data_IF_003939467254
#
_entry.id   IF_003939467254
#
_cell.length_a   1.000
_cell.length_b   1.000
_cell.length_c   1.000
_cell.angle_alpha   90.00
_cell.angle_beta   90.00
_cell.angle_gamma   90.00
#
_symmetry.space_group_name_H-M   'P 1'
#
loop_
_entity.id
_entity.type
_entity.pdbx_description
1 polymer ?
#
# COMPACT_ATOMS: atom_id res chain seq x y z
N UNK A 1 66.00 -16.93 -11.61
CA UNK A 1 64.68 -17.91 -12.35
C UNK A 1 65.74 -18.95 -12.82
N UNK A 2 64.54 -20.78 -11.90
CA UNK A 2 64.87 -21.33 -12.58
C UNK A 2 63.41 -22.08 -13.38
N UNK A 3 63.41 -21.79 -14.53
CA UNK A 3 61.45 -21.91 -15.10
C UNK A 3 60.56 -21.59 -14.71
N UNK A 4 60.53 -20.21 -14.33
CA UNK A 4 59.41 -18.99 -14.03
C UNK A 4 58.56 -19.44 -12.84
N UNK A 5 59.42 -20.58 -11.50
CA UNK A 5 58.88 -20.71 -10.66
C UNK A 5 59.51 -20.40 -9.05
N UNK A 6 59.14 -19.55 -8.80
CA UNK A 6 59.61 -18.52 -7.34
C UNK A 6 59.72 -19.61 -5.98
N UNK A 7 60.81 -19.98 -5.88
CA UNK A 7 60.98 -21.00 -4.80
C UNK A 7 60.81 -20.10 -3.40
N UNK A 8 60.06 -19.77 -2.28
CA UNK A 8 59.75 -19.50 -1.01
C UNK A 8 60.43 -19.99 0.04
N UNK A 9 61.20 -19.58 1.07
CA UNK A 9 61.77 -20.90 1.98
C UNK A 9 60.45 -21.43 3.22
N UNK A 10 60.64 -22.55 2.70
CA UNK A 10 59.25 -23.58 3.97
C UNK A 10 59.55 -22.83 5.04
N UNK A 11 60.97 -23.00 5.59
CA UNK A 11 61.33 -22.31 7.17
C UNK A 11 60.74 -20.74 7.54
N UNK A 12 61.27 -20.38 6.73
CA UNK A 12 60.86 -18.94 6.62
C UNK A 12 59.04 -18.50 6.56
N UNK A 13 58.49 -19.04 5.92
CA UNK A 13 57.12 -18.82 6.04
C UNK A 13 56.32 -19.65 7.27
N UNK A 14 57.06 -21.24 7.79
CA UNK A 14 56.52 -21.58 8.50
C UNK A 14 56.78 -21.06 9.65
N UNK A 15 58.13 -20.28 10.30
CA UNK A 15 58.39 -19.86 11.36
C UNK A 15 57.63 -18.72 11.21
N UNK A 16 57.50 -18.00 10.02
CA UNK A 16 56.71 -16.24 10.19
C UNK A 16 54.49 -16.93 10.99
N UNK A 17 54.49 -18.32 10.71
CA UNK A 17 53.21 -18.54 11.14
C UNK A 17 52.93 -19.21 12.47
N UNK A 18 54.00 -18.85 12.81
CA UNK A 18 54.56 -19.30 14.62
C UNK A 18 54.33 -20.74 14.63
N UNK A 19 54.74 -21.76 13.40
CA UNK A 19 55.53 -23.13 13.33
C UNK A 19 56.71 -23.44 14.02
N UNK A 20 56.89 -24.20 14.63
CA UNK A 20 58.20 -24.92 15.25
C UNK A 20 58.79 -26.24 13.33
N UNK A 21 59.72 -25.96 12.89
CA UNK A 21 60.49 -26.71 11.98
C UNK A 21 61.57 -27.50 12.20
N UNK A 22 61.34 -28.66 12.67
CA UNK A 22 62.37 -29.60 12.77
C UNK A 22 62.90 -30.86 11.40
N UNK A 23 63.88 -31.06 11.04
CA UNK A 23 64.74 -32.03 10.45
C UNK A 23 64.91 -33.35 10.60
N UNK A 24 64.59 -34.55 10.02
CA UNK A 24 64.91 -36.11 10.64
C UNK A 24 65.72 -36.21 9.26
N UNK A 25 66.78 -36.30 10.18
CA UNK A 25 67.99 -36.76 9.36
C UNK A 25 68.14 -38.46 8.93
N UNK A 26 67.15 -39.33 9.43
CA UNK A 26 67.14 -40.61 9.30
C UNK A 26 65.91 -41.53 8.13
N UNK A 27 65.21 -40.15 8.16
CA UNK A 27 64.26 -40.27 6.94
C UNK A 27 64.17 -39.04 5.69
N UNK A 28 64.83 -38.28 6.06
CA UNK A 28 65.05 -37.31 5.04
C UNK A 28 64.01 -36.51 4.70
N UNK A 29 63.19 -35.95 6.36
CA UNK A 29 61.71 -35.67 6.36
C UNK A 29 62.20 -33.94 6.73
N UNK A 30 61.22 -32.96 6.49
CA UNK A 30 60.69 -32.03 7.73
C UNK A 30 59.53 -32.23 8.23
N UNK A 31 59.75 -32.11 9.57
CA UNK A 31 58.27 -32.21 10.26
C UNK A 31 58.12 -30.81 10.56
N UNK A 32 57.15 -30.00 10.19
CA UNK A 32 56.22 -29.02 11.01
C UNK A 32 55.24 -29.53 12.34
N UNK A 33 55.41 -28.67 13.13
CA UNK A 33 54.66 -28.76 14.33
C UNK A 33 54.05 -27.30 14.67
N UNK A 34 52.76 -26.93 15.09
CA UNK A 34 52.76 -25.86 15.86
C UNK A 34 51.81 -26.15 17.04
N UNK A 35 52.31 -25.29 18.11
CA UNK A 35 51.65 -25.04 19.28
C UNK A 35 50.17 -24.69 19.18
N UNK A 36 49.73 -24.20 17.87
CA UNK A 36 48.03 -24.12 17.33
C UNK A 36 47.97 -25.48 17.63
N UNK A 37 47.66 -25.97 19.05
CA UNK A 37 46.04 -26.69 19.13
C UNK A 37 45.07 -26.02 18.27
N UNK A 38 44.80 -27.19 17.52
CA UNK A 38 43.35 -27.28 16.52
C UNK A 38 42.86 -27.63 17.91
N UNK A 39 42.68 -27.59 18.91
CA UNK A 39 41.61 -27.16 19.89
C UNK A 39 40.58 -27.30 19.15
N UNK A 40 40.33 -28.70 18.29
CA UNK A 40 38.78 -29.22 18.09
C UNK A 40 37.74 -28.00 17.55
N UNK A 41 38.05 -27.03 16.84
CA UNK A 41 36.42 -26.64 15.62
C UNK A 41 36.07 -27.93 15.08
N UNK A 42 36.58 -28.53 15.02
CA UNK A 42 35.61 -30.04 14.34
C UNK A 42 34.29 -30.53 15.13
N UNK A 43 34.20 -29.47 16.89
CA UNK A 43 33.45 -30.14 17.57
C UNK A 43 32.28 -29.22 18.36
N UNK A 44 32.66 -27.91 17.85
CA UNK A 44 32.11 -26.70 18.66
C UNK A 44 30.56 -26.83 17.83
N UNK A 45 29.65 -26.84 18.02
CA UNK A 45 28.27 -26.69 18.22
C UNK A 45 27.88 -25.54 17.27
N UNK A 46 27.42 -25.80 15.71
CA UNK A 46 27.27 -24.86 14.90
C UNK A 46 25.57 -23.91 15.10
N UNK A 47 24.97 -22.61 14.54
CA UNK A 47 24.45 -22.30 14.96
C UNK A 47 23.89 -21.80 13.46
N UNK A 48 22.80 -21.88 12.99
CA UNK A 48 22.25 -21.44 11.73
C UNK A 48 21.65 -20.08 11.87
N UNK A 49 22.56 -19.22 11.45
CA UNK A 49 22.15 -17.65 11.05
C UNK A 49 21.07 -17.75 9.67
N UNK A 50 20.18 -16.50 10.01
CA UNK A 50 19.24 -16.25 9.15
C UNK A 50 19.68 -14.67 8.79
N UNK A 51 19.76 -14.31 7.42
CA UNK A 51 19.72 -13.08 6.88
C UNK A 51 18.69 -12.55 6.65
N UNK A 52 18.29 -11.30 6.65
CA UNK A 52 17.29 -10.37 6.08
C UNK A 52 16.41 -10.61 4.98
N UNK A 53 17.65 -11.65 3.74
CA UNK A 53 17.01 -11.69 2.47
C UNK A 53 17.05 -13.32 2.39
N UNK A 54 16.32 -13.64 3.65
CA UNK A 54 16.22 -15.55 3.19
C UNK A 54 17.43 -16.18 3.45
N UNK A 55 18.23 -15.66 3.00
CA UNK A 55 19.93 -17.08 3.12
C UNK A 55 19.81 -17.30 4.58
N UNK A 56 20.33 -18.48 4.88
CA UNK A 56 21.29 -18.87 5.61
C UNK A 56 22.94 -19.37 5.73
N UNK A 57 22.85 -19.42 6.92
CA UNK A 57 24.26 -20.06 7.15
C UNK A 57 24.82 -20.87 8.30
N UNK A 58 25.27 -21.44 8.63
CA UNK A 58 26.04 -22.51 10.01
C UNK A 58 27.18 -22.23 10.14
N UNK A 59 27.36 -21.17 11.39
CA UNK A 59 28.78 -20.74 12.13
C UNK A 59 28.72 -21.29 13.18
N UNK A 60 29.75 -21.12 13.81
CA UNK A 60 30.33 -21.96 15.08
C UNK A 60 29.89 -20.56 15.84
N UNK A 61 28.85 -21.26 17.19
CA UNK A 61 28.34 -20.47 18.52
C UNK A 61 29.24 -19.73 19.19
N UNK A 62 30.08 -19.49 18.94
CA UNK A 62 31.30 -18.47 19.00
C UNK A 62 31.19 -16.98 18.65
N UNK A 63 30.86 -17.26 17.23
CA UNK A 63 30.61 -16.45 16.35
C UNK A 63 29.55 -15.80 16.36
N UNK A 64 28.67 -16.44 16.60
CA UNK A 64 26.70 -15.77 16.99
C UNK A 64 26.62 -14.40 17.17
N UNK A 65 27.32 -13.54 18.09
CA UNK A 65 27.60 -12.34 18.39
C UNK A 65 27.79 -11.40 17.43
N UNK A 66 28.71 -11.75 16.80
CA UNK A 66 29.55 -11.14 15.68
C UNK A 66 28.50 -11.08 14.52
N UNK A 67 27.90 -12.00 13.97
CA UNK A 67 26.45 -11.46 13.13
C UNK A 67 25.33 -11.25 13.38
N UNK A 68 24.79 -11.31 14.77
CA UNK A 68 24.01 -10.72 15.38
C UNK A 68 24.44 -9.04 15.16
N UNK A 69 25.27 -8.54 15.35
CA UNK A 69 26.29 -7.60 15.16
C UNK A 69 25.79 -6.64 14.05
N UNK A 70 25.76 -7.76 12.69
CA UNK A 70 26.06 -6.97 11.52
C UNK A 70 24.36 -7.50 10.69
N UNK A 71 23.73 -7.62 11.50
CA UNK A 71 22.08 -8.13 10.86
C UNK A 71 21.99 -9.36 10.79
N UNK A 72 22.42 -10.29 11.24
CA UNK A 72 21.47 -11.58 10.94
C UNK A 72 21.27 -11.94 12.60
N UNK A 73 19.96 -13.23 12.41
CA UNK A 73 19.25 -13.45 13.43
C UNK A 73 19.15 -15.05 13.81
N UNK A 74 18.79 -15.10 15.22
CA UNK A 74 18.86 -16.84 15.61
C UNK A 74 17.68 -17.13 14.86
N UNK A 75 16.59 -16.58 14.34
CA UNK A 75 15.45 -17.10 13.95
C UNK A 75 14.85 -16.57 12.69
N UNK A 76 14.47 -16.70 11.78
CA UNK A 76 13.73 -16.33 9.87
C UNK A 76 13.01 -14.77 10.85
N UNK A 77 12.90 -13.89 9.91
CA UNK A 77 12.62 -12.31 10.11
C UNK A 77 11.67 -12.22 8.99
N UNK A 78 10.70 -11.42 8.95
CA UNK A 78 10.02 -10.72 7.85
C UNK A 78 10.39 -9.23 8.00
N UNK A 79 10.17 -8.43 6.66
CA UNK A 79 10.23 -7.38 7.01
C UNK A 79 8.58 -6.56 7.01
N UNK A 80 8.42 -5.85 7.91
CA UNK A 80 7.44 -5.23 8.24
C UNK A 80 6.83 -3.99 7.80
N UNK A 81 5.75 -3.43 7.49
CA UNK A 81 5.68 -2.04 6.84
C UNK A 81 4.53 -1.72 8.27
N UNK A 82 4.83 -0.49 9.04
CA UNK A 82 4.09 0.21 9.37
C UNK A 82 2.76 1.28 8.48
N UNK A 83 1.81 1.83 8.74
CA UNK A 83 0.96 2.64 8.12
C UNK A 83 1.69 4.22 7.92
N UNK A 84 2.71 4.53 8.72
CA UNK A 84 3.48 6.13 8.70
C UNK A 84 4.44 5.76 7.71
N UNK A 85 4.51 4.57 7.21
CA UNK A 85 6.21 4.57 6.18
C UNK A 85 6.81 3.95 6.84
N UNK A 86 7.45 3.57 8.12
CA UNK A 86 8.66 2.75 9.03
C UNK A 86 8.43 1.31 8.85
N UNK A 87 9.44 1.00 8.43
CA UNK A 87 10.13 -0.47 8.55
C UNK A 87 10.62 -1.06 9.40
N UNK A 88 10.71 -1.84 9.95
CA UNK A 88 11.63 -2.89 10.51
C UNK A 88 11.35 -4.88 10.36
N UNK A 89 12.70 -5.56 10.65
CA UNK A 89 12.67 -6.68 10.69
C UNK A 89 11.91 -7.26 12.07
N UNK A 90 11.03 -7.64 11.68
CA UNK A 90 10.42 -9.05 12.89
C UNK A 90 10.42 -9.79 12.58
N UNK A 91 11.02 -10.81 14.01
CA UNK A 91 10.88 -12.64 14.08
C UNK A 91 9.41 -13.14 13.31
N UNK A 92 9.71 -14.03 12.86
CA UNK A 92 8.81 -14.67 12.09
C UNK A 92 8.04 -15.12 13.00
N UNK A 93 7.97 -15.76 14.13
CA UNK A 93 6.95 -15.58 15.46
C UNK A 93 6.00 -14.64 16.15
N UNK A 94 6.45 -13.43 15.95
CA UNK A 94 5.97 -12.51 16.48
C UNK A 94 5.21 -11.36 14.93
N UNK A 95 5.03 -12.07 14.09
CA UNK A 95 4.58 -11.40 12.64
C UNK A 95 3.08 -11.16 13.18
N UNK A 96 2.45 -12.31 13.76
CA UNK A 96 0.95 -12.10 14.05
C UNK A 96 1.13 -10.85 15.35
N UNK A 97 1.58 -10.74 16.03
CA UNK A 97 1.22 -9.74 17.29
C UNK A 97 1.29 -8.54 16.61
N UNK A 98 2.23 -8.32 15.70
CA UNK A 98 2.63 -6.96 15.31
C UNK A 98 1.45 -6.29 13.88
N UNK A 99 0.76 -7.85 13.52
CA UNK A 99 -0.41 -7.12 12.27
C UNK A 99 -1.06 -7.00 13.38
N UNK A 100 -1.28 -7.83 14.88
CA UNK A 100 -2.32 -7.24 15.69
C UNK A 100 -2.41 -5.54 15.91
N UNK A 101 -1.71 -4.98 15.73
CA UNK A 101 -0.87 -3.68 16.26
C UNK A 101 -1.06 -2.89 15.05
N UNK A 102 -1.08 -2.87 13.97
CA UNK A 102 -1.08 -2.26 12.70
C UNK A 102 0.10 -2.16 11.88
N UNK A 103 1.16 -3.06 11.47
CA UNK A 103 1.53 -3.64 10.79
C UNK A 103 1.30 -4.16 9.41
N UNK A 104 2.02 -4.41 8.85
CA UNK A 104 1.36 -5.26 7.35
C UNK A 104 3.07 -6.12 6.62
N UNK A 105 2.64 -7.34 6.40
CA UNK A 105 3.57 -7.50 5.57
C UNK A 105 4.25 -7.08 4.25
N UNK A 106 3.43 -6.06 3.57
CA UNK A 106 3.36 -5.30 2.48
C UNK A 106 3.43 -3.86 2.80
N UNK A 107 3.65 -2.90 2.00
CA UNK A 107 3.14 -1.97 1.94
C UNK A 107 1.62 -1.19 1.90
N UNK A 108 1.11 -0.63 2.57
CA UNK A 108 -0.11 -0.26 2.67
C UNK A 108 -0.24 0.98 2.17
N UNK A 109 -1.61 1.27 1.83
CA UNK A 109 -2.33 2.76 1.49
C UNK A 109 -3.88 3.54 2.08
N UNK A 110 -3.24 3.74 2.89
CA UNK A 110 -4.74 4.69 3.21
C UNK A 110 -5.61 5.24 2.08
N UNK A 111 -7.18 4.20 2.10
CA UNK A 111 -8.25 4.18 1.07
C UNK A 111 -9.42 5.05 1.70
N UNK A 112 -9.78 5.73 0.67
CA UNK A 112 -11.21 6.78 1.11
C UNK A 112 -12.25 6.22 0.53
N UNK A 113 -13.51 6.32 1.20
CA UNK A 113 -14.50 5.53 0.24
C UNK A 113 -15.50 6.82 0.55
N UNK A 114 -16.26 7.14 -0.65
CA UNK A 114 -17.11 8.32 -1.28
C UNK A 114 -17.87 8.69 0.15
N UNK A 115 -18.44 8.10 1.00
CA UNK A 115 -18.91 8.12 2.51
C UNK A 115 -18.26 8.85 3.28
N UNK A 116 -16.76 9.08 3.05
CA UNK A 116 -15.80 9.49 3.90
C UNK A 116 -15.45 8.14 5.29
N UNK A 117 -15.64 6.99 4.79
CA UNK A 117 -15.22 6.08 5.62
C UNK A 117 -13.06 6.26 5.17
N UNK A 118 -12.36 5.15 6.02
CA UNK A 118 -11.00 5.16 5.60
C UNK A 118 -10.84 3.78 5.82
N UNK A 119 -9.63 3.44 5.19
CA UNK A 119 -8.78 2.02 5.32
C UNK A 119 -7.32 1.88 5.35
N UNK A 120 -6.52 0.99 5.58
CA UNK A 120 -5.55 0.54 5.20
C UNK A 120 -5.94 -0.54 4.37
N UNK A 121 -5.31 -0.54 3.29
CA UNK A 121 -5.40 -1.60 2.11
C UNK A 121 -3.96 -1.93 1.54
N UNK A 122 -3.67 -3.05 1.55
CA UNK A 122 -2.20 -3.93 0.65
C UNK A 122 -2.15 -2.65 -0.41
N UNK A 123 -1.06 -2.31 -0.92
CA UNK A 123 -0.41 -1.69 -2.28
C UNK A 123 -0.95 -2.37 -3.55
N UNK A 124 -1.02 -3.79 -3.10
CA UNK A 124 -1.25 -4.71 -4.45
C UNK A 124 -2.53 -4.87 -4.51
N UNK A 125 -3.62 -4.50 -3.87
CA UNK A 125 -5.41 -4.66 -3.61
C UNK A 125 -5.59 -3.32 -4.06
N UNK A 126 -4.31 -1.67 -4.33
CA UNK A 126 -5.49 -0.52 -4.32
C UNK A 126 -6.73 -0.71 -5.82
N UNK A 127 -5.68 -1.44 -7.03
CA UNK A 127 -6.47 -1.01 -7.95
C UNK A 127 -7.87 -1.28 -7.84
N UNK A 128 -7.90 -2.95 -7.32
CA UNK A 128 -9.32 -3.36 -7.14
C UNK A 128 -10.05 -3.03 -6.30
N UNK A 129 -9.05 -1.97 -5.01
CA UNK A 129 -10.40 -1.05 -4.57
C UNK A 129 -11.32 0.15 -5.42
N UNK A 130 -10.37 0.94 -6.10
CA UNK A 130 -10.59 1.61 -7.15
C UNK A 130 -11.67 1.39 -7.77
N UNK A 131 -11.17 0.07 -8.25
CA UNK A 131 -12.44 -0.32 -9.50
C UNK A 131 -13.72 0.16 -8.94
N UNK A 132 -13.61 -0.76 -7.44
CA UNK A 132 -15.14 -0.62 -6.72
C UNK A 132 -15.55 0.60 -5.71
N UNK A 133 -15.16 1.75 -6.18
CA UNK A 133 -15.90 2.55 -5.98
C UNK A 133 -14.47 3.30 -4.50
N UNK A 134 -13.23 3.15 -4.34
CA UNK A 134 -12.63 3.53 -3.59
C UNK A 134 -11.61 4.69 -3.61
N UNK A 135 -10.83 5.83 -3.20
CA UNK A 135 -9.70 6.05 -3.78
C UNK A 135 -8.74 6.23 -2.89
N UNK A 136 -7.51 6.38 -3.17
CA UNK A 136 -6.04 7.06 -2.50
C UNK A 136 -6.00 8.51 -1.45
N UNK A 137 -7.13 9.24 -1.95
CA UNK A 137 -7.22 10.72 -1.67
C UNK A 137 -8.86 10.37 -1.24
N UNK A 138 -9.40 12.10 -0.34
CA UNK A 138 -10.41 12.54 -0.34
C UNK A 138 -11.19 12.34 -1.61
N UNK A 139 -12.50 12.17 -1.16
CA UNK A 139 -13.04 12.72 -2.88
C UNK A 139 -14.28 13.71 -2.47
N UNK A 140 -14.77 14.59 -3.59
CA UNK A 140 -15.97 15.20 -3.13
C UNK A 140 -17.03 15.09 -4.56
N UNK A 141 -18.02 15.27 -4.29
CA UNK A 141 -19.17 15.01 -5.10
C UNK A 141 -19.50 16.10 -5.88
N UNK A 142 -19.26 16.37 -7.22
CA UNK A 142 -19.52 17.09 -7.95
C UNK A 142 -20.78 17.21 -8.91
N UNK A 143 -21.15 18.29 -9.03
CA UNK A 143 -22.38 18.85 -9.97
C UNK A 143 -21.91 19.53 -11.46
N UNK A 144 -22.22 18.99 -12.24
CA UNK A 144 -22.56 19.48 -13.83
C UNK A 144 -23.85 20.43 -13.69
N UNK A 145 -23.89 21.71 -14.35
CA UNK A 145 -24.80 21.80 -14.84
C UNK A 145 -26.24 21.81 -15.79
N UNK A 146 -25.71 20.40 -16.27
CA UNK A 146 -27.06 19.15 -17.10
C UNK A 146 -27.65 18.18 -16.11
N UNK A 147 -27.03 18.41 -14.67
CA UNK A 147 -27.80 17.51 -13.80
C UNK A 147 -26.46 16.17 -13.27
N UNK A 148 -25.93 16.02 -14.01
CA UNK A 148 -24.96 14.94 -13.95
C UNK A 148 -23.61 15.46 -12.76
N UNK A 149 -23.27 13.53 -12.06
CA UNK A 149 -22.60 13.97 -11.12
C UNK A 149 -21.23 13.34 -10.92
N UNK A 150 -20.07 13.37 -10.20
CA UNK A 150 -19.44 12.41 -10.37
C UNK A 150 -18.29 13.00 -8.91
N UNK A 151 -17.77 11.85 -8.47
CA UNK A 151 -16.91 11.93 -7.74
C UNK A 151 -15.66 12.37 -8.07
N UNK A 152 -15.07 13.39 -7.52
CA UNK A 152 -13.53 13.89 -7.95
C UNK A 152 -12.69 14.14 -6.76
N UNK A 153 -11.52 13.49 -6.61
CA UNK A 153 -10.59 14.05 -5.82
C UNK A 153 -10.26 15.36 -5.34
N UNK A 154 -10.15 15.54 -4.24
CA UNK A 154 -10.02 16.93 -3.88
C UNK A 154 -9.46 17.54 -3.72
N UNK A 155 -8.06 17.25 -4.53
CA UNK A 155 -7.17 18.07 -5.21
C UNK A 155 -7.60 18.23 -6.41
N UNK A 156 -8.53 18.04 -7.30
CA UNK A 156 -8.84 17.90 -8.33
C UNK A 156 -9.98 19.05 -9.10
N UNK A 157 -10.51 19.59 -7.58
CA UNK A 157 -12.00 20.26 -7.58
C UNK A 157 -11.89 21.56 -8.50
N UNK A 158 -11.16 22.28 -8.19
CA UNK A 158 -10.89 23.80 -8.17
C UNK A 158 -10.37 23.46 -9.96
N UNK A 159 -10.01 22.68 -10.84
CA UNK A 159 -9.82 22.21 -12.26
C UNK A 159 -11.15 21.93 -12.65
N UNK A 160 -12.11 21.44 -11.81
CA UNK A 160 -13.59 20.76 -12.32
C UNK A 160 -14.39 21.95 -12.45
N UNK A 161 -14.07 23.26 -11.18
CA UNK A 161 -14.60 24.06 -11.11
C UNK A 161 -14.49 25.25 -12.36
N UNK A 162 -13.30 25.00 -12.82
CA UNK A 162 -13.08 26.05 -14.01
C UNK A 162 -13.58 25.69 -15.56
N UNK A 163 -14.06 24.12 -15.20
CA UNK A 163 -14.52 23.73 -16.42
C UNK A 163 -16.05 23.40 -16.10
N UNK A 164 -17.04 24.44 -15.10
CA UNK A 164 -18.44 24.57 -15.28
C UNK A 164 -19.02 23.31 -14.15
N UNK A 165 -18.43 22.34 -13.10
CA UNK A 165 -18.80 21.83 -12.49
C UNK A 165 -18.85 22.79 -11.30
N UNK A 166 -19.75 22.04 -10.16
CA UNK A 166 -19.91 22.62 -8.82
C UNK A 166 -19.92 21.62 -7.45
N UNK A 167 -19.49 22.31 -6.59
CA UNK A 167 -19.75 21.38 -5.06
C UNK A 167 -21.07 21.58 -4.81
N UNK A 168 -22.06 21.86 -5.66
CA UNK A 168 -23.10 21.83 -4.55
C UNK A 168 -24.78 21.97 -6.16
N UNK A 169 -25.68 21.50 -5.82
CA UNK A 169 -26.45 21.17 -6.97
C UNK A 169 -26.33 22.97 -7.61
N UNK A 170 -26.42 22.32 -9.07
CA UNK A 170 -26.69 23.88 -9.82
C UNK A 170 -27.92 24.77 -9.57
N UNK A 171 -27.95 25.64 -9.54
CA UNK A 171 -29.05 26.40 -9.59
C UNK A 171 -29.18 27.49 -10.53
N UNK A 172 -29.70 27.49 -11.91
CA UNK A 172 -29.36 28.54 -12.56
C UNK A 172 -30.08 29.61 -12.05
N UNK A 173 -29.19 30.80 -12.05
CA UNK A 173 -29.44 32.34 -11.99
C UNK A 173 -30.77 32.56 -12.32
N UNK A 174 -32.07 33.13 -11.51
CA UNK A 174 -32.99 33.37 -11.11
C UNK A 174 -32.93 34.72 -12.69
N UNK A 175 -32.99 34.69 -13.76
CA UNK A 175 -32.51 35.85 -14.55
C UNK A 175 -34.10 36.62 -14.23
N UNK A 176 -33.80 37.52 -13.95
CA UNK A 176 -35.61 38.68 -13.81
C UNK A 176 -35.80 39.43 -15.35
N UNK A 177 -36.05 37.91 -16.13
CA UNK A 177 -36.39 38.74 -17.53
C UNK A 177 -37.74 38.72 -17.25
N UNK A 178 -38.74 39.27 -17.17
CA UNK A 178 -40.32 39.81 -17.36
C UNK A 178 -40.02 39.59 -19.02
N UNK A 179 -40.23 38.25 -19.74
CA UNK A 179 -41.11 38.29 -21.46
C UNK A 179 -41.09 36.72 -21.65
N UNK A 180 -42.87 36.32 -21.66
CA UNK A 180 -43.85 35.85 -22.02
C UNK A 180 -42.56 34.90 -23.59
N UNK A 181 -43.34 34.15 -23.49
CA UNK A 181 -42.65 33.05 -24.95
C UNK A 181 -42.45 31.63 -24.61
N UNK A 182 -43.32 31.21 -25.05
CA UNK A 182 -43.31 28.82 -25.59
C UNK A 182 -42.02 28.58 -26.11
N UNK A 183 -41.42 27.79 -25.79
CA UNK A 183 -41.74 26.06 -26.29
C UNK A 183 -40.88 25.02 -25.73
N UNK A 184 -40.98 23.55 -25.26
CA UNK A 184 -40.41 22.96 -25.62
C UNK A 184 -38.89 22.64 -25.66
N UNK A 185 -38.50 21.32 -24.86
CA UNK A 185 -37.10 20.97 -25.19
C UNK A 185 -36.51 20.37 -23.75
N UNK A 186 -37.56 19.77 -23.10
CA UNK A 186 -37.24 18.71 -21.77
C UNK A 186 -36.02 17.72 -22.70
N UNK A 187 -34.69 17.91 -22.07
CA UNK A 187 -33.60 16.84 -22.09
C UNK A 187 -33.58 15.70 -21.07
N UNK A 188 -33.60 14.70 -21.59
CA UNK A 188 -33.76 13.70 -20.26
C UNK A 188 -32.82 13.70 -19.42
N UNK A 189 -32.84 13.65 -18.37
CA UNK A 189 -31.58 13.42 -17.43
C UNK A 189 -32.42 14.02 -16.43
N UNK A 190 -33.31 14.90 -15.89
CA UNK A 190 -33.66 16.08 -15.11
C UNK A 190 -34.31 15.44 -13.92
N UNK A 191 -33.26 15.75 -12.64
CA UNK A 191 -33.70 15.71 -11.68
C UNK A 191 -35.35 15.85 -11.44
N UNK A 192 -35.87 14.85 -10.53
CA UNK A 192 -37.36 15.04 -9.89
C UNK A 192 -37.63 15.29 -9.03
N UNK A 193 -38.27 16.08 -8.55
CA UNK A 193 -38.81 16.01 -6.95
C UNK A 193 -40.20 15.27 -6.39
N UNK A 194 -39.55 14.63 -5.13
CA UNK A 194 -40.70 13.51 -4.73
C UNK A 194 -40.83 14.21 -3.35
N UNK A 195 -42.12 13.86 -2.62
CA UNK A 195 -42.64 13.94 -1.49
C UNK A 195 -42.18 12.89 -0.95
N UNK A 196 -41.59 12.15 0.68
CA UNK A 196 -41.73 11.06 1.40
C UNK A 196 -43.47 10.41 1.42
N UNK A 197 -44.59 11.29 1.49
CA UNK A 197 -45.81 10.72 1.15
C UNK A 197 -46.94 10.68 0.04
N UNK A 198 -46.26 11.21 -1.48
CA UNK A 198 -46.69 11.37 -2.30
C UNK A 198 -46.58 10.78 -3.24
N UNK A 199 -47.65 10.39 -4.15
CA UNK A 199 -47.45 9.35 -5.11
C UNK A 199 -46.91 9.65 -6.60
N UNK A 200 -46.11 10.37 -6.60
CA UNK A 200 -46.07 11.30 -7.95
C UNK A 200 -44.37 12.00 -7.36
N UNK A 201 -43.90 11.68 -8.96
CA UNK A 201 -42.69 12.49 -9.03
C UNK A 201 -42.88 13.78 -9.82
N UNK A 202 -42.09 14.62 -9.87
CA UNK A 202 -42.32 16.45 -10.68
C UNK A 202 -41.07 16.55 -11.22
N UNK A 203 -41.46 17.09 -12.33
CA UNK A 203 -39.54 18.06 -13.01
C UNK A 203 -40.02 19.31 -12.15
N UNK A 204 -40.72 19.99 -11.49
CA UNK A 204 -40.41 21.28 -10.81
C UNK A 204 -40.14 21.02 -9.70
N UNK A 205 -39.56 21.91 -8.23
CA UNK A 205 -40.25 21.81 -6.94
C UNK A 205 -41.42 22.56 -6.47
N UNK A 206 -41.48 23.90 -7.13
CA UNK A 206 -42.68 24.13 -7.00
C UNK A 206 -44.25 23.90 -7.64
N UNK A 207 -44.16 22.69 -7.90
CA UNK A 207 -45.05 21.67 -8.28
C UNK A 207 -45.28 20.81 -7.48
N UNK A 208 -44.04 20.34 -6.79
CA UNK A 208 -43.93 19.08 -6.14
C UNK A 208 -44.57 19.41 -4.59
N UNK A 209 -44.41 20.48 -4.12
CA UNK A 209 -45.24 21.13 -2.93
C UNK A 209 -43.72 21.41 -1.76
N UNK A 210 -44.20 21.66 -0.36
CA UNK A 210 -43.72 22.01 0.55
C UNK A 210 -42.97 20.64 1.07
N UNK A 211 -41.83 20.36 0.88
CA UNK A 211 -40.61 19.09 1.62
C UNK A 211 -40.60 17.70 0.75
N UNK A 212 -40.63 18.05 -0.57
CA UNK A 212 -40.10 17.92 -2.14
C UNK A 212 -38.50 18.12 -1.97
N UNK A 213 -38.18 16.29 -1.95
CA UNK A 213 -36.80 15.79 -2.01
C UNK A 213 -36.11 16.02 -3.26
N UNK A 214 -34.93 16.20 -4.43
CA UNK A 214 -34.68 16.18 -5.22
C UNK A 214 -34.12 14.19 -5.23
N UNK A 215 -34.38 13.56 -5.99
CA UNK A 215 -33.75 12.33 -6.81
C UNK A 215 -33.75 12.26 -8.02
N UNK A 216 -33.13 10.88 -8.78
CA UNK A 216 -33.36 10.92 -9.84
C UNK A 216 -35.03 10.09 -10.44
N UNK A 217 -35.45 10.39 -11.73
CA UNK A 217 -36.44 9.29 -12.24
C UNK A 217 -36.28 7.87 -12.22
N UNK A 218 -35.04 7.50 -12.30
CA UNK A 218 -35.01 5.57 -11.87
C UNK A 218 -35.56 5.76 -10.63
N UNK A 219 -34.59 6.38 -9.39
CA UNK A 219 -35.15 6.19 -8.17
C UNK A 219 -36.77 6.01 -7.73
N UNK A 220 -37.22 7.60 -8.34
CA UNK A 220 -38.62 7.76 -8.30
C UNK A 220 -39.77 7.13 -8.64
N UNK A 221 -39.30 5.96 -9.94
CA UNK A 221 -40.18 4.75 -10.55
C UNK A 221 -39.88 3.40 -9.94
N UNK A 222 -39.05 3.17 -9.17
CA UNK A 222 -38.07 2.08 -8.65
C UNK A 222 -39.12 2.21 -6.98
N UNK A 223 -39.20 3.70 -6.73
CA UNK A 223 -39.85 4.26 -5.41
C UNK A 223 -41.72 3.69 -5.81
N UNK A 224 -41.91 3.55 -6.91
CA UNK A 224 -43.17 3.84 -7.19
C UNK A 224 -44.29 4.13 -7.61
N UNK A 225 -43.44 5.70 -8.14
CA UNK A 225 -44.00 6.99 -8.29
C UNK A 225 -44.22 7.27 -9.41
N UNK A 226 -45.43 7.50 -9.56
CA UNK A 226 -45.99 8.01 -11.50
C UNK A 226 -45.50 9.04 -11.84
N UNK A 227 -45.38 10.23 -12.97
CA UNK A 227 -45.37 11.15 -13.66
C UNK A 227 -46.92 12.65 -12.59
N UNK A 228 -46.30 13.43 -12.53
CA UNK A 228 -47.31 14.48 -12.27
C UNK A 228 -47.72 15.09 -13.75
N UNK A 229 -49.27 14.83 -13.32
CA UNK A 229 -50.07 15.41 -14.95
C UNK A 229 -50.37 16.78 -14.91
N UNK A 230 -49.59 17.75 -14.29
CA UNK A 230 -49.39 19.51 -14.60
C UNK A 230 -48.08 19.21 -14.80
N UNK A 231 -46.65 18.76 -14.52
CA UNK A 231 -45.57 19.19 -14.55
C UNK A 231 -44.12 17.84 -15.31
N UNK A 232 -45.04 17.13 -15.48
CA UNK A 232 -44.44 15.60 -15.70
C UNK A 232 -45.24 15.12 -16.63
N UNK A 233 -45.63 15.71 -17.84
CA UNK A 233 -46.44 15.08 -19.29
C UNK A 233 -45.23 14.80 -20.35
#
# INVERSE_FOLDING_TARGET
>A
MVNDTTFVPIRAVSQALDANVAWDDKTSTIKISSDYSAASSDNEPTVTMYAPDGRTIDIAQSEVEAYENVGWYKEPVVLMYAADGRTRYTLQSEVEAYQGVGWYTEPVVLMYAADGRTRYTLQSEVEAYQGVGWYTEPVVLMYAADGRTRYTLKSEVDAYKKVGWYTEPYTPPKTNSSSSGSSSGVVRGSTVYVTPSGKKYHYSASCAGKNARATTLSAAQASGKGPCAKCAR
#
